data_IF_832330992501
#
_entry.id   IF_832330992501
#
_cell.length_a   1.000
_cell.length_b   1.000
_cell.length_c   1.000
_cell.angle_alpha   90.00
_cell.angle_beta   90.00
_cell.angle_gamma   90.00
#
_symmetry.space_group_name_H-M   'P 1'
#
loop_
_entity.id
_entity.type
_entity.pdbx_description
1 polymer ?
#
# COMPACT_ATOMS: atom_id res chain seq x y z
N UNK A 1 6.40 -13.70 25.30
CA UNK A 1 6.42 -12.48 24.47
C UNK A 1 5.42 -11.55 25.61
N UNK A 2 5.91 -10.64 25.53
CA UNK A 2 4.85 -9.35 26.00
C UNK A 2 3.29 -9.33 25.82
N UNK A 3 2.44 -9.50 26.71
CA UNK A 3 0.76 -9.54 26.66
C UNK A 3 0.61 -8.19 25.64
N UNK A 4 1.45 -6.99 25.70
CA UNK A 4 1.30 -5.68 24.81
C UNK A 4 2.04 -5.95 23.10
N UNK A 5 3.03 -6.42 23.32
CA UNK A 5 3.16 -6.86 21.46
C UNK A 5 2.06 -7.58 21.08
N UNK A 6 1.05 -8.46 21.76
CA UNK A 6 0.40 -9.25 21.50
C UNK A 6 -1.40 -8.59 20.78
N UNK A 7 -1.43 -7.15 21.60
CA UNK A 7 -2.42 -6.64 21.70
C UNK A 7 -2.08 -5.40 20.55
N UNK A 8 -1.14 -4.97 20.45
CA UNK A 8 -0.34 -3.99 19.70
C UNK A 8 0.06 -4.85 17.99
N UNK A 9 0.04 -5.88 18.14
CA UNK A 9 -0.10 -6.46 17.28
C UNK A 9 -1.13 -7.30 16.13
N UNK A 10 -2.66 -7.12 16.91
CA UNK A 10 -3.46 -7.45 17.11
C UNK A 10 -3.95 -6.33 16.25
N UNK A 11 -3.78 -4.95 17.16
CA UNK A 11 -4.04 -3.48 16.69
C UNK A 11 -3.81 -3.27 15.71
N UNK A 12 -2.61 -3.26 15.08
CA UNK A 12 -2.20 -3.03 13.59
C UNK A 12 -2.66 -3.32 12.75
N UNK A 13 -3.16 -4.66 12.40
CA UNK A 13 -3.76 -5.73 11.72
C UNK A 13 -5.06 -4.98 11.65
N UNK A 14 -6.11 -4.69 12.68
CA UNK A 14 -7.12 -4.01 13.11
C UNK A 14 -6.96 -2.85 11.92
N UNK A 15 -6.57 -1.85 12.21
CA UNK A 15 -5.72 -0.69 11.62
C UNK A 15 -5.89 -0.63 10.31
N UNK A 16 -4.61 -1.63 10.22
CA UNK A 16 -4.51 -2.15 8.78
C UNK A 16 -5.71 -2.36 7.98
N UNK A 17 -7.12 -3.17 8.16
CA UNK A 17 -7.93 -3.52 7.78
C UNK A 17 -9.00 -2.53 7.54
N UNK A 18 -8.83 -1.27 7.95
CA UNK A 18 -9.66 -0.04 7.56
C UNK A 18 -10.40 -0.18 6.45
N UNK A 19 -11.23 -0.38 5.61
CA UNK A 19 -11.53 0.06 4.16
C UNK A 19 -11.95 1.52 3.75
N UNK A 20 -10.66 1.82 3.99
CA UNK A 20 -10.61 3.43 3.66
C UNK A 20 -11.07 3.75 2.63
N UNK A 21 -10.71 3.31 1.26
CA UNK A 21 -11.62 3.54 -0.01
C UNK A 21 -12.96 3.35 -0.37
N UNK A 22 -13.77 2.36 0.53
CA UNK A 22 -15.27 1.37 0.48
C UNK A 22 -16.01 3.03 1.73
N UNK A 23 -15.12 3.00 2.93
CA UNK A 23 -15.85 4.32 3.77
C UNK A 23 -15.84 5.84 2.80
N UNK A 24 -14.59 6.18 2.25
CA UNK A 24 -14.78 7.30 1.65
C UNK A 24 -15.21 7.65 0.57
N UNK A 25 -15.48 6.66 -0.15
CA UNK A 25 -16.46 6.52 -1.74
C UNK A 25 -17.84 6.52 -1.08
N UNK A 26 -18.59 5.46 -0.16
CA UNK A 26 -19.97 5.17 0.40
C UNK A 26 -20.65 6.18 1.09
N UNK A 27 -19.34 7.16 1.67
CA UNK A 27 -20.42 7.84 3.11
C UNK A 27 -19.76 9.21 2.18
N UNK A 28 -18.93 10.07 1.75
CA UNK A 28 -18.90 11.02 1.08
C UNK A 28 -19.59 11.00 -0.68
N UNK A 29 -19.26 10.45 -0.96
CA UNK A 29 -19.59 10.55 -2.29
C UNK A 29 -20.56 9.14 -2.76
N UNK A 30 -21.72 8.67 -2.28
CA UNK A 30 -22.36 8.05 -2.57
C UNK A 30 -21.97 6.81 -3.57
N UNK A 31 -21.04 6.14 -3.82
CA UNK A 31 -20.31 5.39 -4.90
C UNK A 31 -19.28 4.38 -4.19
N UNK A 32 -19.69 2.98 -4.49
CA UNK A 32 -18.79 1.72 -4.23
C UNK A 32 -17.80 1.74 -5.36
N UNK A 33 -16.64 2.07 -5.10
CA UNK A 33 -15.46 2.42 -5.78
C UNK A 33 -15.77 0.49 -6.47
N UNK A 34 -15.79 -0.76 -5.53
CA UNK A 34 -15.54 -1.67 -6.05
C UNK A 34 -16.13 -2.24 -7.54
N UNK A 35 -17.21 -1.50 -7.35
CA UNK A 35 -18.21 -1.99 -8.40
C UNK A 35 -18.06 -1.29 -10.04
N UNK A 36 -16.81 -0.78 -9.67
CA UNK A 36 -16.12 0.34 -11.07
C UNK A 36 -14.45 -0.02 -11.18
N UNK A 37 -14.41 0.86 -12.45
CA UNK A 37 -12.43 0.32 -12.92
C UNK A 37 -11.86 -0.85 -12.85
N UNK A 38 -10.99 -0.99 -11.55
CA UNK A 38 -10.71 -2.22 -11.55
C UNK A 38 -10.66 -3.03 -10.60
N UNK A 39 -11.90 -2.63 -9.78
CA UNK A 39 -13.08 -3.33 -8.66
C UNK A 39 -11.90 -3.21 -7.65
N UNK A 40 -10.70 -2.30 -7.21
CA UNK A 40 -9.75 -2.46 -5.92
C UNK A 40 -10.58 -1.43 -5.12
N UNK A 41 -9.95 -1.35 -3.97
CA UNK A 41 -10.71 -0.42 -2.70
C UNK A 41 -9.38 0.36 -2.83
N UNK A 42 -8.51 0.25 -3.44
CA UNK A 42 -7.17 1.43 -3.62
C UNK A 42 -7.48 2.74 -3.78
N UNK A 43 -6.26 3.45 -3.74
CA UNK A 43 -6.54 4.80 -4.12
C UNK A 43 -6.44 5.23 -5.68
N UNK A 44 -5.98 4.06 -6.19
CA UNK A 44 -5.50 4.61 -7.87
C UNK A 44 -7.38 3.83 -8.65
N UNK A 45 -7.92 3.42 -7.98
CA UNK A 45 -9.34 2.52 -8.43
C UNK A 45 -10.16 4.09 -7.60
N UNK A 46 -10.33 4.66 -6.87
CA UNK A 46 -11.01 5.66 -6.41
C UNK A 46 -10.61 7.42 -7.25
N UNK A 47 -9.44 7.07 -7.73
CA UNK A 47 -9.20 8.15 -8.68
C UNK A 47 -9.80 8.07 -9.89
N UNK A 48 -9.93 6.78 -10.35
CA UNK A 48 -10.57 6.69 -12.08
C UNK A 48 -12.09 6.62 -11.57
N UNK A 49 -12.52 6.36 -10.34
CA UNK A 49 -14.10 6.18 -10.36
C UNK A 49 -14.74 7.32 -9.86
N UNK A 50 -13.87 8.24 -8.75
CA UNK A 50 -14.59 9.75 -8.21
C UNK A 50 -13.78 10.88 -8.29
N UNK A 51 -12.68 10.44 -7.99
CA UNK A 51 -11.33 11.71 -8.49
C UNK A 51 -10.41 11.69 -7.69
N UNK A 52 -9.76 12.82 -7.93
CA UNK A 52 -8.84 13.28 -6.84
C UNK A 52 -9.32 13.61 -5.04
N UNK A 53 -10.25 14.41 -5.26
CA UNK A 53 -10.99 14.69 -3.85
C UNK A 53 -10.89 13.66 -2.70
N UNK A 54 -11.43 12.22 -3.78
CA UNK A 54 -11.26 11.12 -2.78
C UNK A 54 -10.12 10.15 -2.28
N UNK A 55 -9.74 10.42 -3.72
CA UNK A 55 -8.26 9.50 -3.90
C UNK A 55 -7.05 9.64 -2.93
N UNK A 56 -6.74 10.98 -2.95
CA UNK A 56 -5.76 11.52 -2.20
C UNK A 56 -6.15 11.35 -0.28
N UNK A 57 -7.46 11.56 0.15
CA UNK A 57 -7.81 11.15 1.45
C UNK A 57 -7.57 9.12 1.67
N UNK A 58 -8.09 8.71 0.83
CA UNK A 58 -7.53 7.20 0.65
C UNK A 58 -6.67 6.90 0.50
N UNK A 59 -5.64 7.48 -0.05
CA UNK A 59 -4.06 7.25 -0.21
C UNK A 59 -3.55 7.80 1.26
N UNK A 60 -3.93 8.97 1.60
CA UNK A 60 -3.46 9.53 3.16
C UNK A 60 -4.32 8.62 4.76
N UNK A 61 -5.21 7.67 4.05
CA UNK A 61 -5.25 7.12 5.19
C UNK A 61 -4.87 5.70 5.17
N UNK A 62 -4.54 5.21 3.97
CA UNK A 62 -3.87 4.11 3.46
C UNK A 62 -2.81 3.92 3.94
N UNK A 63 -1.88 5.00 3.31
CA UNK A 63 -0.54 5.15 4.03
C UNK A 63 -0.41 5.00 5.39
N UNK A 64 -1.20 5.68 6.41
CA UNK A 64 -1.33 6.43 8.03
C UNK A 64 -1.26 4.88 8.46
N UNK A 65 -2.43 4.04 8.05
CA UNK A 65 -2.42 3.02 8.73
C UNK A 65 -1.14 1.84 8.51
N UNK A 66 -0.29 2.07 7.45
CA UNK A 66 0.69 1.55 7.11
C UNK A 66 1.96 1.61 8.44
N UNK A 67 2.07 3.05 8.50
CA UNK A 67 2.80 3.67 9.75
C UNK A 67 2.36 3.39 10.88
N UNK A 68 1.16 3.44 11.51
CA UNK A 68 0.61 2.98 12.31
C UNK A 68 1.02 1.64 13.37
N UNK A 69 0.60 0.93 12.04
CA UNK A 69 1.71 -0.97 12.13
C UNK A 69 3.08 -0.37 13.06
N UNK A 70 4.01 0.41 12.13
CA UNK A 70 5.25 0.03 12.47
C UNK A 70 5.42 0.89 14.07
N UNK A 71 4.67 2.21 14.28
CA UNK A 71 4.87 3.22 15.17
C UNK A 71 4.38 2.32 16.45
N UNK A 72 3.61 1.84 16.45
CA UNK A 72 2.40 0.76 17.50
C UNK A 72 3.55 -0.53 18.17
N UNK A 73 4.71 -0.94 17.49
CA UNK A 73 5.64 -1.89 18.30
C UNK A 73 6.88 -1.37 18.05
N UNK A 74 7.21 -0.02 17.77
CA UNK A 74 8.84 0.70 18.02
C UNK A 74 9.84 0.18 19.07
N UNK A 75 8.55 0.58 19.73
CA UNK A 75 9.47 0.70 21.43
C UNK A 75 9.80 -0.46 21.54
N UNK A 76 9.73 -1.87 20.73
CA UNK A 76 9.97 -3.14 20.99
C UNK A 76 11.29 -3.46 20.21
N UNK A 77 11.67 -2.56 19.52
CA UNK A 77 12.75 -2.79 18.04
C UNK A 77 12.28 -3.24 17.13
N UNK A 78 13.50 -3.05 16.06
CA UNK A 78 13.55 -3.32 14.17
C UNK A 78 12.61 -4.43 14.28
N UNK A 79 12.42 -5.85 14.48
CA UNK A 79 12.29 -6.89 14.15
C UNK A 79 10.43 -6.62 14.41
N UNK A 80 10.28 -6.41 15.43
CA UNK A 80 8.62 -5.82 16.16
C UNK A 80 7.85 -4.70 15.15
N UNK A 81 8.88 -3.50 14.83
CA UNK A 81 8.55 -2.71 13.71
C UNK A 81 8.05 -3.38 12.50
N UNK A 82 8.55 -4.32 11.95
CA UNK A 82 8.93 -5.04 11.07
C UNK A 82 7.45 -5.71 10.95
N UNK A 83 6.96 -6.70 12.14
CA UNK A 83 6.07 -7.41 12.35
C UNK A 83 4.53 -6.22 12.43
N UNK A 84 5.05 -5.11 12.77
CA UNK A 84 3.42 -4.07 13.14
C UNK A 84 3.21 -3.59 11.62
N UNK A 85 4.48 -3.53 10.21
CA UNK A 85 4.34 -2.72 9.18
C UNK A 85 3.52 -4.12 8.32
N UNK A 86 4.16 -5.68 9.04
CA UNK A 86 3.72 -6.62 8.11
C UNK A 86 2.07 -6.61 8.29
N UNK A 87 1.48 -6.65 9.77
CA UNK A 87 0.20 -7.02 9.98
C UNK A 87 -0.81 -6.19 9.58
N UNK A 88 -0.20 -4.19 9.13
CA UNK A 88 -0.76 -3.54 8.70
C UNK A 88 -1.29 -3.41 7.41
N UNK A 89 -0.09 -4.10 6.55
CA UNK A 89 -0.20 -4.80 5.55
C UNK A 89 -0.99 -5.56 4.93
N UNK A 90 -0.95 -6.41 5.71
CA UNK A 90 -2.26 -8.05 6.07
C UNK A 90 -3.39 -7.29 5.94
N UNK A 91 -3.49 -6.69 6.67
CA UNK A 91 -4.92 -6.32 7.55
C UNK A 91 -5.97 -5.31 5.79
N UNK A 92 -4.52 -4.50 5.40
CA UNK A 92 -5.14 -3.81 4.34
C UNK A 92 -5.70 -4.83 2.99
N UNK A 93 -5.17 -6.25 2.80
CA UNK A 93 -4.90 -7.00 1.64
C UNK A 93 -5.80 -8.04 2.13
N UNK A 94 -6.16 -8.36 2.98
CA UNK A 94 -7.27 -9.23 3.51
C UNK A 94 -8.28 -8.94 4.94
N UNK A 95 -8.35 -7.78 4.14
CA UNK A 95 -8.92 -7.13 5.54
C UNK A 95 -10.76 -7.97 6.61
N UNK A 96 -10.20 -7.86 7.43
CA UNK A 96 -11.65 -8.57 8.53
C UNK A 96 -13.35 -7.97 8.16
N UNK A 97 -12.71 -6.63 7.91
CA UNK A 97 -14.39 -6.00 7.30
C UNK A 97 -14.31 -6.05 6.35
N UNK A 98 -14.18 -6.71 4.97
CA UNK A 98 -14.13 -7.15 4.01
C UNK A 98 -14.16 -8.59 3.75
N UNK A 99 -14.11 -9.37 4.49
CA UNK A 99 -14.33 -10.56 4.48
C UNK A 99 -13.35 -11.47 3.74
N UNK A 100 -11.69 -10.96 4.07
CA UNK A 100 -10.59 -11.12 3.94
C UNK A 100 -10.14 -11.19 2.46
N UNK A 101 -11.18 -10.13 1.98
CA UNK A 101 -10.64 -9.44 0.70
C UNK A 101 -10.20 -7.82 0.79
N UNK A 102 -9.10 -7.49 0.10
CA UNK A 102 -8.62 -5.89 0.23
C UNK A 102 -7.75 -5.96 -0.74
N UNK A 103 -7.04 -4.67 -0.81
CA UNK A 103 -6.20 -3.61 -1.78
C UNK A 103 -5.28 -4.85 -2.10
N UNK A 104 -4.18 -3.63 -2.63
CA UNK A 104 -2.81 -4.46 -3.12
C UNK A 104 -1.31 -3.94 -1.73
N UNK A 105 -1.97 -3.11 -1.16
CA UNK A 105 -1.07 -2.68 0.05
C UNK A 105 -0.15 -1.39 0.08
N UNK A 106 0.15 -0.92 -1.64
CA UNK A 106 1.16 -0.50 -2.00
C UNK A 106 1.30 1.21 -1.02
N UNK A 107 -0.18 1.14 -1.05
CA UNK A 107 0.27 2.80 0.12
C UNK A 107 -0.10 2.73 1.11
N UNK A 108 -0.69 1.62 1.88
CA UNK A 108 0.40 1.24 3.24
C UNK A 108 1.52 0.25 3.27
N UNK A 109 2.03 0.18 2.47
CA UNK A 109 3.96 -0.29 2.29
C UNK A 109 4.68 0.69 2.19
N UNK A 110 4.12 1.99 1.17
CA UNK A 110 4.47 3.22 1.42
C UNK A 110 4.77 4.37 3.11
N UNK A 111 3.76 3.77 3.66
CA UNK A 111 3.31 4.32 5.01
C UNK A 111 4.46 3.53 5.68
N UNK A 112 4.82 2.05 5.85
CA UNK A 112 5.52 1.42 6.06
C UNK A 112 6.61 1.74 6.47
N UNK A 113 7.59 2.50 4.92
CA UNK A 113 8.43 2.52 4.12
C UNK A 113 8.83 4.22 5.29
N UNK A 114 7.97 4.75 5.21
CA UNK A 114 8.04 6.02 5.43
C UNK A 114 8.39 5.93 7.33
N UNK A 115 8.28 5.43 7.92
CA UNK A 115 8.09 4.73 9.11
C UNK A 115 9.56 4.24 9.55
N UNK A 116 10.02 3.36 8.95
CA UNK A 116 11.36 2.71 8.62
C UNK A 116 12.35 3.47 8.17
N UNK A 117 12.21 3.73 6.92
CA UNK A 117 13.52 4.68 6.01
C UNK A 117 12.64 5.59 5.87
N UNK A 118 12.43 7.13 5.61
CA UNK A 118 12.28 7.56 5.15
C UNK A 118 12.77 7.98 4.28
N UNK A 119 13.67 8.26 3.78
CA UNK A 119 14.79 8.28 2.49
C UNK A 119 14.62 7.65 1.62
N UNK A 120 14.29 6.12 2.23
CA UNK A 120 14.25 4.96 1.14
C UNK A 120 12.84 5.61 0.62
N UNK A 121 11.60 5.59 1.43
CA UNK A 121 10.47 5.93 1.11
C UNK A 121 10.07 7.03 0.35
N UNK A 122 10.95 7.84 0.36
CA UNK A 122 10.93 9.28 -0.66
C UNK A 122 11.52 9.32 -2.23
N UNK A 123 13.12 8.30 -1.99
CA UNK A 123 13.63 7.69 -3.17
C UNK A 123 12.83 7.38 -4.21
N UNK A 124 12.20 6.13 -3.64
CA UNK A 124 11.12 5.20 -4.06
C UNK A 124 9.16 5.99 -4.85
N UNK A 125 8.93 6.72 -3.57
CA UNK A 125 8.09 7.56 -4.32
C UNK A 125 8.36 8.08 -5.54
N UNK A 126 9.04 8.73 -5.34
CA UNK A 126 9.89 9.85 -6.48
C UNK A 126 10.15 8.97 -7.75
N UNK A 127 10.33 8.15 -7.98
CA UNK A 127 10.40 6.87 -8.89
C UNK A 127 9.32 6.60 -9.30
N UNK A 128 8.48 6.16 -8.40
CA UNK A 128 6.89 5.99 -8.63
C UNK A 128 6.50 6.97 -9.44
N UNK A 129 6.66 8.24 -8.97
CA UNK A 129 5.95 9.55 -9.47
C UNK A 129 6.30 9.50 -11.03
N UNK A 130 7.40 9.39 -11.00
CA UNK A 130 8.16 9.71 -12.81
C UNK A 130 7.85 8.62 -13.14
N UNK A 131 7.86 7.16 -13.04
CA UNK A 131 7.33 6.31 -13.96
C UNK A 131 5.73 6.48 -14.69
N UNK A 132 4.58 6.86 -13.31
CA UNK A 132 3.47 6.79 -13.32
C UNK A 132 3.25 8.27 -14.42
N UNK A 133 4.11 9.59 -14.09
CA UNK A 133 4.00 10.64 -14.95
C UNK A 133 3.84 10.02 -16.56
N UNK A 134 5.12 9.37 -16.99
CA UNK A 134 5.08 9.17 -18.46
C UNK A 134 4.98 8.43 -19.07
N UNK A 135 4.14 7.22 -17.98
CA UNK A 135 3.56 6.21 -18.28
C UNK A 135 2.14 5.83 -18.43
N UNK A 136 1.40 6.87 -17.40
CA UNK A 136 0.14 6.39 -17.04
C UNK A 136 -0.28 5.19 -16.13
N UNK A 137 1.06 4.19 -15.85
CA UNK A 137 1.00 3.26 -15.72
C UNK A 137 1.33 2.84 -14.11
N UNK A 138 -0.04 3.04 -12.91
CA UNK A 138 0.04 3.00 -11.37
C UNK A 138 0.90 1.11 -11.19
N UNK A 139 0.66 0.27 -11.52
CA UNK A 139 1.21 -0.88 -11.81
C UNK A 139 1.95 -1.23 -12.18
N UNK A 140 3.14 -0.37 -13.03
CA UNK A 140 4.26 -0.59 -13.43
C UNK A 140 5.02 0.63 -12.20
N UNK A 141 4.61 1.57 -12.21
CA UNK A 141 5.58 2.01 -10.99
C UNK A 141 5.34 1.69 -10.07
N UNK A 142 4.80 0.95 -9.46
CA UNK A 142 4.70 0.35 -7.77
C UNK A 142 4.88 -1.09 -7.85
N UNK A 143 5.44 -1.91 -9.41
CA UNK A 143 5.89 -2.67 -9.36
C UNK A 143 8.19 -2.46 -9.30
N UNK A 144 8.05 -1.07 -9.99
CA UNK A 144 9.36 -0.98 -10.28
C UNK A 144 10.16 -0.75 -8.88
N UNK A 145 9.13 0.30 -8.03
CA UNK A 145 9.15 1.39 -6.71
C UNK A 145 9.61 -0.28 -6.15
N UNK A 146 8.68 -0.76 -5.74
CA UNK A 146 9.12 -1.84 -4.80
C UNK A 146 9.90 -2.85 -5.03
N UNK A 147 10.94 -3.59 -5.88
CA UNK A 147 11.64 -3.99 -6.60
C UNK A 147 13.04 -3.16 -6.16
N UNK A 148 12.73 -1.82 -6.36
CA UNK A 148 13.92 -1.14 -5.41
C UNK A 148 13.86 -0.87 -3.94
N UNK A 149 12.81 -1.05 -3.35
CA UNK A 149 13.09 -1.29 -1.72
C UNK A 149 14.52 -1.43 -1.02
N UNK A 150 14.33 -2.98 -1.62
CA UNK A 150 15.46 -3.50 -1.06
C UNK A 150 17.37 -3.20 -1.16
N UNK A 151 16.84 -2.93 -2.64
CA UNK A 151 18.38 -2.05 -3.56
C UNK A 151 18.99 -1.41 -2.32
N UNK A 152 17.80 -0.07 -2.68
CA UNK A 152 17.83 1.36 -1.84
C UNK A 152 18.62 1.36 -0.67
N UNK A 153 17.29 0.21 0.14
CA UNK A 153 18.17 0.21 2.17
C UNK A 153 19.51 -0.68 2.27
N UNK A 154 20.04 -1.52 1.29
CA UNK A 154 21.16 -1.34 1.23
C UNK A 154 22.36 -1.00 1.34
N UNK A 155 22.05 0.04 -0.30
CA UNK A 155 22.98 1.06 -0.17
C UNK A 155 22.80 2.39 0.43
N UNK A 156 21.62 2.72 1.36
CA UNK A 156 21.73 3.39 2.21
C UNK A 156 22.18 3.15 3.53
N UNK A 157 22.42 2.16 3.99
CA UNK A 157 23.02 1.29 5.25
C UNK A 157 22.58 1.17 6.23
N UNK A 158 20.69 0.78 5.76
CA UNK A 158 19.71 -0.02 6.58
C UNK A 158 19.87 -1.13 7.10
N UNK A 159 19.36 -1.62 8.46
CA UNK A 159 19.86 -2.73 9.26
C UNK A 159 19.26 -3.87 8.37
N UNK A 160 19.92 -5.02 7.99
CA UNK A 160 19.75 -5.77 7.76
C UNK A 160 18.50 -6.71 7.58
N UNK A 161 17.82 -6.35 8.92
CA UNK A 161 16.26 -6.61 8.73
C UNK A 161 15.81 -6.17 8.50
N UNK A 162 15.89 -4.61 7.75
CA UNK A 162 14.69 -3.89 7.52
C UNK A 162 15.36 -4.16 5.43
N UNK A 163 16.78 -4.28 5.09
CA UNK A 163 16.73 -5.28 4.44
C UNK A 163 16.33 -6.20 3.61
N UNK A 164 15.70 -7.15 4.61
CA UNK A 164 15.65 -8.59 4.48
C UNK A 164 13.47 -8.31 4.39
N UNK A 165 13.36 -7.45 5.42
CA UNK A 165 11.82 -7.01 4.87
C UNK A 165 11.72 -6.43 3.73
N UNK A 166 12.22 -5.44 3.50
CA UNK A 166 12.53 -4.93 1.38
C UNK A 166 11.86 -5.42 0.81
N UNK A 167 12.88 -6.98 0.97
CA UNK A 167 13.16 -7.81 -0.42
C UNK A 167 11.93 -8.65 0.27
N UNK A 168 11.59 -8.86 0.90
CA UNK A 168 9.72 -9.99 1.23
C UNK A 168 8.50 -8.88 0.85
N UNK A 169 8.76 -7.82 1.11
CA UNK A 169 7.63 -6.90 0.88
C UNK A 169 7.72 -6.57 -0.62
N UNK A 170 8.94 -6.58 -1.67
CA UNK A 170 9.08 -6.74 -2.83
C UNK A 170 8.36 -7.61 -3.07
N UNK A 171 8.47 -8.91 -3.16
CA UNK A 171 7.98 -10.17 -3.34
C UNK A 171 6.65 -10.27 -3.25
N UNK A 172 6.11 -10.22 -2.32
CA UNK A 172 4.38 -9.93 -1.65
C UNK A 172 4.38 -8.38 -2.45
N UNK A 173 4.72 -7.10 -3.06
CA UNK A 173 3.75 -6.28 -3.84
C UNK A 173 3.39 -6.99 -5.13
N UNK A 174 4.89 -7.87 -5.74
CA UNK A 174 5.10 -7.92 -7.30
C UNK A 174 4.18 -9.11 -7.60
N UNK A 175 3.37 -10.18 -6.09
CA UNK A 175 2.90 -11.52 -5.98
C UNK A 175 1.64 -10.97 -6.52
N UNK A 176 0.85 -9.65 -5.41
CA UNK A 176 -0.20 -8.99 -5.55
C UNK A 176 -0.70 -8.39 -6.53
N UNK A 177 0.35 -7.99 -7.62
CA UNK A 177 0.46 -7.26 -8.65
C UNK A 177 0.41 -8.99 -10.07
N UNK A 178 0.21 -9.51 -9.69
CA UNK A 178 0.09 -10.47 -10.85
C UNK A 178 -1.28 -10.11 -11.85
N UNK A 179 -2.25 -10.07 -11.43
CA UNK A 179 -3.08 -9.15 -12.96
C UNK A 179 -3.09 -8.30 -13.64
N UNK A 180 -2.18 -7.60 -12.88
CA UNK A 180 -1.50 -6.14 -13.60
C UNK A 180 -0.39 -6.38 -14.64
N UNK A 181 0.07 -7.64 -13.67
CA UNK A 181 1.56 -7.71 -14.97
C UNK A 181 1.26 -8.39 -16.16
N UNK A 182 0.00 -9.43 -15.78
CA UNK A 182 -0.51 -10.41 -17.41
C UNK A 182 -1.40 -9.28 -18.33
N UNK A 183 -1.79 -8.15 -17.65
CA UNK A 183 -2.15 -7.13 -18.76
C UNK A 183 -1.22 -6.29 -19.00
N UNK A 184 -0.21 -5.91 -18.13
CA UNK A 184 0.63 -5.18 -18.76
C UNK A 184 1.65 -5.81 -19.89
N UNK A 185 1.94 -7.12 -19.82
CA UNK A 185 2.45 -7.84 -21.17
C UNK A 185 1.83 -8.07 -22.81
N UNK A 186 0.40 -7.83 -22.11
CA UNK A 186 -0.56 -8.02 -23.33
C UNK A 186 -1.29 -6.22 -23.58
N UNK A 187 -0.33 -5.40 -23.45
CA UNK A 187 -0.59 -4.15 -23.27
C UNK A 187 -2.36 -3.28 -23.22
N UNK A 188 -2.76 -4.33 -22.70
CA UNK A 188 -4.31 -3.83 -21.83
C UNK A 188 -4.49 -3.56 -19.85
N UNK A 189 -2.93 -3.01 -19.80
CA UNK A 189 -3.35 -2.75 -18.80
C UNK A 189 -3.97 -1.04 -18.15
N UNK A 190 -4.58 -0.91 -17.13
CA UNK A 190 -5.64 0.33 -16.76
C UNK A 190 -4.88 1.68 -17.11
N UNK A 191 -4.62 2.45 -17.87
CA UNK A 191 -3.92 3.79 -16.88
C UNK A 191 -4.72 4.61 -16.20
N UNK A 192 -3.94 5.47 -15.31
CA UNK A 192 -4.71 6.31 -14.35
C UNK A 192 -5.45 7.57 -14.98
N UNK A 193 -6.75 7.38 -15.52
CA UNK A 193 -7.50 8.15 -15.97
C UNK A 193 -8.96 8.12 -15.58
N UNK A 194 -9.77 9.44 -15.77
CA UNK A 194 -10.79 9.50 -14.66
C UNK A 194 -12.06 8.32 -15.88
N UNK A 195 -12.65 7.73 -15.03
CA UNK A 195 -14.10 7.27 -16.01
C UNK A 195 -14.99 8.08 -15.79
N UNK A 196 -15.89 8.33 -16.85
CA UNK A 196 -16.78 9.58 -17.37
C UNK A 196 -18.00 8.83 -16.52
N UNK A 197 -18.15 8.85 -15.80
CA UNK A 197 -19.37 9.04 -15.30
C UNK A 197 -20.30 9.75 -16.32
N UNK A 198 -21.81 9.36 -17.02
CA UNK A 198 -22.37 9.50 -17.85
C UNK A 198 -23.84 9.88 -16.59
#
# INVERSE_FOLDING_TARGET
MDIMVIVYAILAYLIGSIPSGLIIGKTFFNTDVRQYGSKNIGATNTYRVIGLKAALPVFLCDALKGAAGVILLSSYGPMYMILGGILAMMGHNWSIFLGFKGGRGVATGLGVLIALSPLVALIAFLVWGVIVYFTKLVSLGSIIAAALVPILMYFTGESYWFVGFGALAAVFVIVRHWDNIKRLLVGNELKVERIKKD
#
